data_IF_794969106691
#
_entry.id   IF_794969106691
#
_cell.length_a   1.000
_cell.length_b   1.000
_cell.length_c   1.000
_cell.angle_alpha   90.00
_cell.angle_beta   90.00
_cell.angle_gamma   90.00
#
_symmetry.space_group_name_H-M   'P 1'
#
loop_
_entity.id
_entity.type
_entity.pdbx_description
1 polymer ?
#
# COMPACT_ATOMS: atom_id res chain seq x y z
N UNK A 1 -1.49 2.41 4.78
CA UNK A 1 -1.87 1.34 5.85
C UNK A 1 -2.93 1.82 6.94
N UNK A 2 -2.85 3.12 6.79
CA UNK A 2 -3.39 3.61 8.13
C UNK A 2 -5.21 3.24 7.60
N UNK A 3 -4.81 4.24 6.12
CA UNK A 3 -6.94 3.84 5.62
C UNK A 3 -7.06 3.22 5.17
N UNK A 4 -6.47 1.92 5.09
CA UNK A 4 -7.04 0.62 4.64
C UNK A 4 -7.44 -0.07 6.36
N UNK A 5 -6.40 0.05 6.66
CA UNK A 5 -7.04 -0.33 8.72
C UNK A 5 -8.38 0.14 9.33
N UNK A 6 -8.25 1.98 8.79
CA UNK A 6 -9.39 2.65 9.19
C UNK A 6 -10.90 1.71 8.74
N UNK A 7 -11.15 2.15 7.32
CA UNK A 7 -11.98 0.81 7.13
C UNK A 7 -12.21 -0.60 7.40
N UNK A 8 -10.92 -1.15 7.77
CA UNK A 8 -11.57 -2.43 7.72
C UNK A 8 -12.50 -2.47 9.07
N UNK A 9 -11.65 -1.73 10.47
CA UNK A 9 -12.32 -1.37 11.79
C UNK A 9 -13.49 -0.84 12.01
N UNK A 10 -13.95 0.14 10.47
CA UNK A 10 -15.27 0.10 10.30
C UNK A 10 -16.38 -0.41 9.93
N UNK A 11 -15.67 -1.47 9.42
CA UNK A 11 -16.49 -2.61 8.88
C UNK A 11 -16.67 -3.56 9.86
N UNK A 12 -15.73 -4.09 10.66
CA UNK A 12 -16.19 -4.53 11.60
C UNK A 12 -16.95 -3.90 12.90
N UNK A 13 -16.56 -2.65 13.18
CA UNK A 13 -17.51 -1.71 13.82
C UNK A 13 -19.57 -1.74 13.61
N UNK A 14 -19.23 -1.39 12.05
CA UNK A 14 -20.96 -2.00 11.44
C UNK A 14 -21.04 -2.76 11.80
N UNK A 15 -20.81 -3.66 11.42
CA UNK A 15 -21.15 -5.42 11.76
C UNK A 15 -21.52 -6.07 13.26
N UNK A 16 -20.45 -5.48 14.22
CA UNK A 16 -20.66 -5.85 15.25
C UNK A 16 -21.99 -4.67 15.75
N UNK A 17 -22.34 -3.41 15.51
CA UNK A 17 -23.37 -3.13 15.36
C UNK A 17 -24.26 -3.99 15.51
N UNK A 18 -24.35 -3.99 14.09
CA UNK A 18 -25.67 -4.86 13.43
C UNK A 18 -26.03 -6.24 13.98
N UNK A 19 -24.99 -6.85 15.23
CA UNK A 19 -25.31 -8.11 15.58
C UNK A 19 -25.63 -7.85 17.36
N UNK A 20 -26.09 -6.33 17.82
CA UNK A 20 -26.41 -5.83 18.66
C UNK A 20 -24.72 -5.58 20.06
N UNK A 21 -24.00 -5.87 19.32
CA UNK A 21 -22.66 -6.03 20.56
C UNK A 21 -21.62 -4.46 20.74
N UNK A 22 -22.61 -3.89 21.32
CA UNK A 22 -22.17 -2.67 21.42
C UNK A 22 -20.62 -2.46 22.16
N UNK A 23 -20.09 -3.28 22.62
CA UNK A 23 -18.84 -3.41 23.88
C UNK A 23 -17.77 -4.17 23.07
N UNK A 24 -16.35 -3.64 22.93
CA UNK A 24 -15.21 -4.80 22.54
C UNK A 24 -15.11 -5.41 23.43
N UNK A 25 -15.25 -5.47 24.80
CA UNK A 25 -14.59 -6.37 25.51
C UNK A 25 -15.76 -7.52 25.71
N UNK A 26 -17.42 -7.61 24.94
CA UNK A 26 -18.24 -8.83 24.39
C UNK A 26 -17.84 -9.82 23.27
N UNK A 27 -17.13 -9.09 22.77
CA UNK A 27 -16.35 -9.51 21.30
C UNK A 27 -15.92 -10.71 21.20
N UNK A 28 -16.09 -12.03 20.97
CA UNK A 28 -15.80 -13.46 20.95
C UNK A 28 -15.11 -14.06 19.76
N UNK A 29 -13.83 -14.86 19.56
CA UNK A 29 -13.46 -15.85 18.67
C UNK A 29 -14.50 -15.98 17.28
N UNK A 30 -16.00 -16.46 18.31
CA UNK A 30 -17.20 -17.03 17.03
C UNK A 30 -17.29 -15.66 16.39
N UNK A 31 -17.51 -14.38 16.89
CA UNK A 31 -17.82 -13.24 16.38
C UNK A 31 -17.26 -12.48 15.27
N UNK A 32 -15.56 -12.42 15.52
CA UNK A 32 -15.06 -12.47 14.83
C UNK A 32 -14.70 -13.53 12.99
N UNK A 33 -15.00 -14.40 13.92
CA UNK A 33 -14.70 -15.75 12.78
C UNK A 33 -16.57 -15.49 11.63
N UNK A 34 -17.09 -15.02 12.75
CA UNK A 34 -18.70 -15.30 11.64
C UNK A 34 -18.50 -13.85 10.81
N UNK A 35 -18.29 -12.59 11.26
CA UNK A 35 -17.77 -11.80 10.34
C UNK A 35 -16.89 -11.53 9.22
N UNK A 36 -15.78 -12.40 9.36
CA UNK A 36 -14.82 -12.31 8.26
C UNK A 36 -15.28 -13.78 7.29
N UNK A 37 -15.74 -14.49 7.73
CA UNK A 37 -16.84 -15.24 6.49
C UNK A 37 -17.97 -14.53 5.72
N UNK A 38 -18.23 -13.72 6.43
CA UNK A 38 -19.45 -13.00 5.97
C UNK A 38 -18.89 -11.78 4.75
N UNK A 39 -17.64 -11.11 4.78
CA UNK A 39 -16.59 -10.68 3.87
C UNK A 39 -16.23 -11.49 3.30
N UNK A 40 -15.68 -12.63 3.09
CA UNK A 40 -15.42 -13.49 2.16
C UNK A 40 -16.46 -14.04 1.12
N UNK A 41 -17.68 -14.16 2.00
CA UNK A 41 -18.95 -14.35 1.18
C UNK A 41 -19.48 -13.28 0.03
N UNK A 42 -19.30 -11.85 0.61
CA UNK A 42 -19.87 -10.07 -0.15
C UNK A 42 -18.19 -10.47 -1.29
N UNK A 43 -17.53 -11.42 -1.36
CA UNK A 43 -16.39 -11.72 -1.89
C UNK A 43 -15.04 -10.68 -1.80
N UNK A 44 -14.64 -10.31 -0.64
CA UNK A 44 -13.26 -9.85 -0.24
C UNK A 44 -12.50 -11.09 -1.15
N UNK A 45 -11.63 -10.41 -1.49
CA UNK A 45 -10.35 -10.97 -1.64
C UNK A 45 -9.78 -11.74 -1.09
N UNK A 46 -9.00 -12.70 -0.96
CA UNK A 46 -8.32 -13.45 -0.28
C UNK A 46 -7.22 -12.49 0.87
N UNK A 47 -6.42 -11.92 -0.27
CA UNK A 47 -5.40 -10.46 0.20
C UNK A 47 -6.36 -9.49 0.83
N UNK A 48 -6.86 -9.59 0.69
CA UNK A 48 -7.85 -8.54 1.53
C UNK A 48 -8.27 -8.36 3.18
N UNK A 49 -8.74 -10.14 2.36
CA UNK A 49 -9.42 -10.87 4.12
C UNK A 49 -7.50 -11.06 4.88
N UNK A 50 -6.87 -11.24 4.30
CA UNK A 50 -5.82 -11.11 4.89
C UNK A 50 -5.03 -9.84 5.64
N UNK A 51 -5.12 -8.62 5.23
CA UNK A 51 -5.12 -7.60 5.60
C UNK A 51 -6.06 -7.03 6.44
N UNK A 52 -7.74 -7.54 6.68
CA UNK A 52 -8.41 -7.34 7.61
C UNK A 52 -8.46 -8.03 8.78
N UNK A 53 -7.90 -9.28 9.12
CA UNK A 53 -7.49 -9.75 9.96
C UNK A 53 -6.21 -9.48 10.14
N UNK A 54 -5.24 -9.10 9.90
CA UNK A 54 -3.72 -8.06 10.43
C UNK A 54 -4.61 -6.52 11.27
N UNK A 55 -5.53 -6.08 10.49
CA UNK A 55 -6.00 -4.87 11.49
C UNK A 55 -6.77 -4.83 12.68
N UNK A 56 -7.28 -6.09 12.64
CA UNK A 56 -7.92 -6.52 13.66
C UNK A 56 -6.73 -7.35 14.95
N UNK A 57 -6.51 -7.89 14.27
CA UNK A 57 -5.10 -8.35 15.31
C UNK A 57 -4.41 -6.90 16.25
N UNK A 58 -3.78 -6.25 15.06
CA UNK A 58 -3.24 -4.86 15.56
C UNK A 58 -4.41 -4.40 16.55
N UNK A 59 -5.68 -4.22 16.47
CA UNK A 59 -6.07 -3.27 17.19
C UNK A 59 -7.01 -3.98 18.29
N UNK A 60 -7.32 -5.67 18.59
CA UNK A 60 -6.89 -6.31 19.64
C UNK A 60 -6.48 -6.62 20.56
N UNK A 61 -4.94 -6.40 19.85
CA UNK A 61 -3.67 -6.46 20.85
C UNK A 61 -3.85 -4.69 21.16
N UNK A 62 -3.86 -3.63 20.63
CA UNK A 62 -4.31 -2.73 21.35
C UNK A 62 -4.84 -2.35 22.63
N UNK A 63 -6.04 -3.25 22.47
CA UNK A 63 -6.96 -3.28 23.56
C UNK A 63 -6.88 -3.90 24.75
N UNK A 64 -6.12 -5.19 24.37
CA UNK A 64 -5.16 -6.25 25.13
C UNK A 64 -4.38 -4.84 25.83
N UNK A 65 -2.97 -4.68 25.78
CA UNK A 65 -2.40 -3.75 25.95
C UNK A 65 -2.64 -2.39 27.09
N UNK A 66 -3.93 -1.96 26.61
CA UNK A 66 -4.60 -1.04 27.26
C UNK A 66 -5.53 -1.77 28.56
N UNK A 67 -5.37 -2.72 28.59
CA UNK A 67 -6.27 -3.61 29.65
C UNK A 67 -8.03 -3.54 29.46
N UNK A 68 -8.33 -3.22 28.28
CA UNK A 68 -9.57 -2.71 28.12
C UNK A 68 -10.07 -4.60 27.81
N UNK A 69 -9.48 -5.43 27.54
CA UNK A 69 -10.08 -6.98 27.13
C UNK A 69 -8.88 -7.61 27.86
N UNK A 70 -8.98 -9.03 28.22
CA UNK A 70 -7.91 -9.91 29.04
C UNK A 70 -7.67 -10.84 27.43
N UNK A 71 -8.49 -11.11 26.96
CA UNK A 71 -8.30 -12.09 25.44
C UNK A 71 -8.35 -11.47 24.16
N UNK A 72 -7.38 -11.45 23.26
CA UNK A 72 -7.56 -11.18 21.87
C UNK A 72 -8.81 -12.20 21.14
N UNK A 73 -9.76 -12.09 20.74
CA UNK A 73 -11.03 -12.52 19.51
C UNK A 73 -9.96 -12.94 18.52
N UNK A 74 -9.04 -12.03 18.02
CA UNK A 74 -8.56 -12.39 17.05
C UNK A 74 -6.93 -13.67 17.18
N UNK A 75 -7.28 -13.77 17.81
CA UNK A 75 -5.21 -14.88 18.14
C UNK A 75 -5.30 -15.99 17.36
N UNK A 76 -6.92 -16.62 17.00
CA UNK A 76 -6.91 -17.99 16.88
C UNK A 76 -7.23 -18.68 15.45
N UNK A 77 -7.61 -17.19 14.64
CA UNK A 77 -8.39 -16.76 13.56
C UNK A 77 -7.07 -16.97 12.28
N UNK A 78 -7.18 -18.26 12.13
CA UNK A 78 -6.00 -18.25 10.46
C UNK A 78 -6.49 -17.59 9.29
N UNK A 79 -5.19 -16.91 8.90
CA UNK A 79 -5.46 -15.82 7.21
C UNK A 79 -5.34 -17.01 6.45
N UNK A 80 -6.48 -16.78 5.39
CA UNK A 80 -5.84 -17.27 4.24
C UNK A 80 -4.48 -17.74 3.83
N UNK A 81 -4.77 -19.04 3.39
CA UNK A 81 -2.93 -19.00 2.10
C UNK A 81 -3.16 -18.34 0.68
N UNK A 82 -2.26 -17.92 0.87
CA UNK A 82 -2.06 -16.93 -0.23
C UNK A 82 -1.10 -17.80 -1.48
N UNK A 83 -1.67 -17.73 -2.91
CA UNK A 83 -1.17 -18.43 -4.01
C UNK A 83 -0.09 -16.85 -3.86
N UNK A 84 1.28 -17.58 -4.04
CA UNK A 84 2.60 -17.01 -4.55
C UNK A 84 2.71 -16.50 -6.06
N UNK A 85 1.89 -15.80 -6.05
CA UNK A 85 1.92 -14.96 -7.44
C UNK A 85 3.18 -14.32 -7.85
N UNK A 86 3.76 -15.05 -8.54
CA UNK A 86 4.92 -14.13 -9.63
C UNK A 86 4.65 -12.83 -9.91
N UNK A 87 5.36 -11.70 -9.32
CA UNK A 87 4.85 -10.09 -9.83
C UNK A 87 5.12 -10.46 -11.03
N UNK A 88 4.04 -9.77 -12.42
CA UNK A 88 3.80 -9.88 -13.76
C UNK A 88 4.87 -8.23 -13.88
N UNK A 89 5.95 -8.98 -13.90
CA UNK A 89 6.48 -8.00 -14.60
C UNK A 89 6.83 -7.31 -15.87
N UNK A 90 6.52 -6.11 -15.96
CA UNK A 90 6.50 -5.98 -17.61
C UNK A 90 8.09 -6.24 -18.88
N UNK A 91 8.09 -6.93 -19.35
CA UNK A 91 9.33 -7.20 -19.87
C UNK A 91 10.27 -5.53 -20.27
N UNK A 92 11.47 -5.45 -20.51
CA UNK A 92 11.99 -4.19 -20.60
C UNK A 92 11.64 -3.60 -21.94
N UNK A 93 11.91 -5.02 -23.36
CA UNK A 93 11.79 -4.53 -24.43
C UNK A 93 10.19 -3.43 -24.27
N UNK A 94 9.15 -4.01 -23.92
CA UNK A 94 7.77 -3.74 -23.60
C UNK A 94 8.16 -2.36 -23.23
N UNK A 95 8.46 -2.02 -22.00
CA UNK A 95 8.80 -1.03 -21.27
C UNK A 95 9.13 0.16 -22.25
N UNK A 96 10.51 -0.02 -22.48
CA UNK A 96 11.35 0.42 -23.90
C UNK A 96 10.30 1.07 -25.10
N UNK A 97 9.51 0.15 -25.67
CA UNK A 97 8.57 0.69 -26.22
C UNK A 97 7.65 1.51 -26.00
N UNK A 98 6.48 1.43 -24.51
CA UNK A 98 6.04 2.33 -24.04
C UNK A 98 6.36 3.77 -23.44
N UNK A 99 7.85 4.05 -23.42
CA UNK A 99 8.24 5.06 -23.17
C UNK A 99 9.27 5.69 -24.38
N UNK A 100 9.11 4.93 -26.02
CA UNK A 100 9.53 5.67 -26.73
C UNK A 100 8.94 6.30 -27.41
N UNK A 101 8.35 7.20 -27.31
CA UNK A 101 7.05 8.21 -28.05
C UNK A 101 7.64 9.39 -27.88
N UNK A 102 7.09 10.01 -29.17
CA UNK A 102 7.37 11.54 -29.39
C UNK A 102 6.77 12.02 -28.70
N UNK A 103 6.52 13.14 -27.26
CA UNK A 103 6.12 13.65 -26.49
C UNK A 103 5.14 15.37 -27.75
N UNK A 104 4.26 15.59 -27.10
CA UNK A 104 3.64 16.90 -28.11
C UNK A 104 3.12 17.33 -27.15
N UNK A 105 3.49 18.79 -26.52
CA UNK A 105 3.04 19.49 -25.63
C UNK A 105 3.50 19.39 -24.20
N UNK A 106 3.07 19.92 -23.37
CA UNK A 106 3.71 20.37 -22.06
C UNK A 106 3.27 19.34 -21.25
N UNK A 107 2.28 18.39 -21.14
CA UNK A 107 1.87 17.50 -20.38
C UNK A 107 2.43 16.20 -21.12
N UNK A 108 2.64 16.10 -21.93
CA UNK A 108 3.03 14.78 -22.26
C UNK A 108 4.77 14.78 -22.00
N UNK A 109 5.21 15.86 -22.11
CA UNK A 109 6.85 15.87 -21.80
C UNK A 109 6.57 15.87 -20.42
N UNK A 110 6.27 16.26 -19.60
CA UNK A 110 5.91 16.09 -18.21
C UNK A 110 5.92 14.78 -17.63
N UNK A 111 4.97 14.23 -18.74
CA UNK A 111 4.45 12.72 -18.29
C UNK A 111 5.44 11.67 -18.92
N UNK A 112 6.19 12.11 -20.17
CA UNK A 112 7.63 11.23 -20.64
C UNK A 112 8.87 11.23 -19.41
N UNK A 113 8.73 12.47 -18.89
CA UNK A 113 10.25 12.65 -17.95
C UNK A 113 9.55 12.16 -16.23
N UNK A 114 8.62 12.12 -15.92
CA UNK A 114 8.19 11.08 -15.10
C UNK A 114 8.11 9.73 -14.91
N UNK A 115 7.76 9.06 -16.25
CA UNK A 115 7.48 7.68 -16.53
C UNK A 115 9.18 7.07 -16.39
N UNK A 116 9.92 7.99 -17.46
CA UNK A 116 11.61 8.01 -17.95
C UNK A 116 12.55 7.47 -15.89
N UNK A 117 11.73 8.98 -15.44
CA UNK A 117 12.51 8.84 -13.91
C UNK A 117 11.79 7.38 -13.02
N UNK A 118 10.45 7.31 -12.96
CA UNK A 118 10.27 6.08 -12.15
C UNK A 118 10.93 4.52 -12.83
N UNK A 119 11.15 4.62 -13.82
CA UNK A 119 11.62 3.36 -14.54
C UNK A 119 13.30 3.04 -14.32
N UNK A 120 13.70 4.60 -14.27
CA UNK A 120 15.45 4.33 -14.31
C UNK A 120 16.14 4.30 -12.53
N UNK A 121 14.85 5.31 -11.90
CA UNK A 121 15.33 5.28 -10.58
C UNK A 121 14.27 4.40 -9.29
N UNK A 122 13.51 3.50 -10.05
CA UNK A 122 12.80 2.72 -9.33
C UNK A 122 11.72 3.11 -8.10
N UNK A 123 11.61 4.84 -8.27
CA UNK A 123 11.07 5.83 -7.65
C UNK A 123 9.48 4.92 -6.99
N UNK A 124 9.26 5.27 -5.82
CA UNK A 124 7.71 5.25 -5.20
C UNK A 124 6.49 6.25 -6.00
N UNK A 125 5.54 5.70 -6.31
CA UNK A 125 4.28 6.94 -6.88
C UNK A 125 4.65 8.25 -5.82
N UNK A 126 4.50 7.90 -4.45
CA UNK A 126 4.33 9.16 -3.38
C UNK A 126 5.67 9.40 -3.22
N UNK A 127 6.63 9.24 -3.48
CA UNK A 127 8.34 10.02 -3.82
C UNK A 127 8.44 10.96 -4.85
N UNK A 128 8.26 10.32 -5.88
CA UNK A 128 8.28 11.36 -7.10
C UNK A 128 7.26 12.41 -7.37
N UNK A 129 5.92 12.47 -6.47
CA UNK A 129 4.65 13.18 -6.37
C UNK A 129 5.31 14.54 -5.37
N UNK A 130 6.54 14.38 -4.50
CA UNK A 130 6.98 14.94 -3.26
C UNK A 130 8.47 15.65 -4.28
N UNK A 131 8.88 14.90 -5.21
CA UNK A 131 10.19 15.67 -5.47
C UNK A 131 9.64 17.09 -6.24
N UNK A 132 10.88 17.38 -5.90
CA UNK A 132 11.68 18.92 -6.42
C UNK A 132 12.72 18.58 -7.22
N UNK A 133 13.16 20.17 -8.06
CA UNK A 133 13.96 20.31 -8.91
C UNK A 133 15.07 20.20 -8.23
N UNK A 134 15.15 20.92 -7.10
CA UNK A 134 16.29 21.01 -6.11
C UNK A 134 17.05 19.92 -5.65
N UNK A 135 16.09 18.25 -5.45
CA UNK A 135 16.08 17.27 -5.38
C UNK A 135 17.35 16.36 -6.71
N UNK A 136 17.41 16.92 -7.19
CA UNK A 136 18.12 16.55 -8.10
C UNK A 136 18.92 17.44 -9.06
N UNK A 137 20.12 16.48 -9.04
CA UNK A 137 21.33 16.16 -9.42
C UNK A 137 21.91 16.02 -10.90
N UNK A 138 21.16 16.93 -12.30
CA UNK A 138 21.71 16.76 -13.39
C UNK A 138 23.03 15.97 -13.53
N UNK A 139 23.91 16.57 -13.19
CA UNK A 139 25.55 16.30 -13.66
C UNK A 139 26.16 14.94 -12.34
N UNK A 140 25.47 14.83 -11.81
CA UNK A 140 25.95 13.55 -10.79
C UNK A 140 24.57 12.11 -11.30
N UNK A 141 23.81 12.68 -12.04
CA UNK A 141 22.66 11.82 -12.36
C UNK A 141 22.41 11.24 -10.86
N UNK A 142 22.00 12.07 -9.72
CA UNK A 142 21.38 11.45 -8.86
C UNK A 142 20.54 12.39 -8.25
N UNK A 143 19.29 11.93 -7.70
CA UNK A 143 18.02 12.34 -6.93
C UNK A 143 18.29 11.61 -5.31
N UNK A 144 17.75 12.86 -4.88
CA UNK A 144 17.50 12.70 -3.23
C UNK A 144 16.28 12.46 -3.12
N UNK A 145 15.71 11.44 -2.27
CA UNK A 145 14.37 11.04 -2.02
C UNK A 145 13.90 10.55 -0.98
N UNK A 146 13.06 10.88 -0.25
CA UNK A 146 12.50 10.49 1.03
C UNK A 146 11.10 9.51 1.36
N UNK A 147 11.58 8.69 1.52
CA UNK A 147 10.74 7.42 1.95
C UNK A 147 10.03 7.26 3.14
N UNK A 148 9.12 6.01 3.38
CA UNK A 148 8.54 5.69 4.53
C UNK A 148 9.06 5.76 5.79
N UNK A 149 9.05 6.63 6.78
CA UNK A 149 9.11 6.66 8.07
C UNK A 149 10.68 8.15 8.10
N UNK A 150 10.43 8.58 6.90
CA UNK A 150 11.39 10.04 6.52
C UNK A 150 12.91 9.73 6.45
N UNK A 151 12.80 8.54 5.80
CA UNK A 151 14.11 8.41 5.62
C UNK A 151 14.79 8.38 4.04
N UNK A 152 15.93 9.40 4.41
CA UNK A 152 16.33 10.27 2.97
C UNK A 152 17.57 8.71 2.31
N UNK A 153 17.25 8.44 0.94
CA UNK A 153 17.91 8.16 0.25
C UNK A 153 18.61 8.96 -0.57
N UNK A 154 20.13 8.45 -1.91
CA UNK A 154 19.72 8.93 -2.79
C UNK A 154 19.63 7.52 -3.59
N UNK A 155 19.51 7.89 -5.48
CA UNK A 155 19.11 7.20 -6.07
C UNK A 155 19.65 7.39 -7.67
N UNK A 156 20.42 6.83 -7.84
CA UNK A 156 20.89 6.69 -9.73
C UNK A 156 19.78 7.54 -10.61
N UNK A 157 19.73 7.94 -11.75
CA UNK A 157 18.98 8.71 -12.64
C UNK A 157 19.39 8.51 -13.74
N UNK A 158 18.68 7.88 -14.88
CA UNK A 158 18.90 7.09 -16.19
C UNK A 158 19.26 8.69 -16.80
N UNK A 159 19.89 8.42 -17.88
CA UNK A 159 20.34 9.49 -18.65
C UNK A 159 19.12 10.09 -19.88
N UNK A 160 17.96 8.96 -20.09
CA UNK A 160 17.20 9.20 -20.95
C UNK A 160 16.11 10.10 -20.12
N UNK A 161 15.77 9.65 -18.35
CA UNK A 161 14.92 10.78 -17.58
C UNK A 161 15.92 11.89 -17.47
N UNK A 162 17.20 12.35 -17.49
CA UNK A 162 17.76 13.27 -17.75
C UNK A 162 17.17 14.05 -18.87
N UNK A 163 17.49 13.55 -19.62
CA UNK A 163 16.85 14.04 -21.22
C UNK A 163 15.63 14.93 -21.46
N UNK A 164 14.38 13.98 -20.52
CA UNK A 164 13.16 14.34 -20.51
C UNK A 164 12.96 15.29 -19.64
N UNK A 165 13.86 15.72 -18.40
CA UNK A 165 13.95 16.83 -17.60
C UNK A 165 14.15 17.81 -18.00
N UNK A 166 15.63 18.03 -19.28
CA UNK A 166 15.53 19.04 -19.69
C UNK A 166 14.89 19.41 -21.01
#
# INVERSE_FOLDING_TARGET
>A
TLSGYKRDLQKLSDYLTDQEIEKWKLVNEHDLRTFVNSERRRGLSPRSIQRLLSSCRTFFEFLLTEGQIQLSPAQNISSPKLAQLLPKAMDADLVQRLLDFKAKGMIEVRDKALAELLYSSGLRLSEICKLNMEDLDTKERTCVVTGKGNKTRIVPVGIKAIQAIR
#
